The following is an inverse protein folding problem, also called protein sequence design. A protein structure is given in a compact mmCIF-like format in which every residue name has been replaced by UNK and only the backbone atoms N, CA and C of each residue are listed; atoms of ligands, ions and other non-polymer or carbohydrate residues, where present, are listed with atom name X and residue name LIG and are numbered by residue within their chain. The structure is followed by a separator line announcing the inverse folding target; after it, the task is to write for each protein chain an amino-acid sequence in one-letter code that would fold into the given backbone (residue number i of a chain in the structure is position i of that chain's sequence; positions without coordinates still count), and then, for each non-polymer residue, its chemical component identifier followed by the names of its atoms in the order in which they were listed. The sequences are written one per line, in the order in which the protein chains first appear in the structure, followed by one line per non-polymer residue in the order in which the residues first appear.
data_IF_767231335887
#
_entry.id   IF_767231335887
#
_cell.length_a   1.000
_cell.length_b   1.000
_cell.length_c   1.000
_cell.angle_alpha   90.00
_cell.angle_beta   90.00
_cell.angle_gamma   90.00
#
_symmetry.space_group_name_H-M   'P 1'
#
loop_
_entity.id
_entity.type
_entity.pdbx_description
1 polymer ?
#
# COMPACT_ATOMS: atom_id res chain seq x y z
N UNK A 1 37.48 -5.99 -19.46
CA UNK A 1 36.87 -6.57 -18.66
C UNK A 1 37.11 -6.74 -17.41
N UNK A 2 36.47 -5.58 -16.66
CA UNK A 2 36.63 -5.85 -15.30
C UNK A 2 35.30 -5.73 -14.59
N UNK A 3 34.30 -7.03 -14.83
CA UNK A 3 33.65 -7.30 -13.82
C UNK A 3 33.40 -7.20 -12.10
N UNK A 4 33.73 -6.19 -11.51
CA UNK A 4 33.86 -5.95 -10.47
C UNK A 4 32.53 -6.05 -9.95
N UNK A 5 32.10 -7.40 -8.50
CA UNK A 5 31.34 -7.28 -8.20
C UNK A 5 31.43 -6.35 -6.82
N UNK A 6 30.44 -5.08 -6.83
CA UNK A 6 30.27 -4.46 -6.36
C UNK A 6 29.67 -5.05 -4.57
N UNK A 7 30.62 -4.92 -3.52
CA UNK A 7 30.45 -5.63 -2.26
C UNK A 7 28.81 -5.39 -1.53
N UNK A 8 28.35 -6.05 -1.32
CA UNK A 8 26.81 -6.20 -0.53
C UNK A 8 26.82 -5.47 0.51
N UNK A 9 27.58 -4.68 1.22
CA UNK A 9 27.01 -3.77 1.99
C UNK A 9 27.58 -2.39 1.77
N UNK A 10 27.52 -2.13 0.54
CA UNK A 10 27.24 -0.81 -0.34
C UNK A 10 25.90 -0.72 -0.74
N UNK A 11 25.18 -1.36 -1.49
CA UNK A 11 23.82 -1.28 -1.81
C UNK A 11 22.87 -0.94 -0.54
N UNK A 12 23.49 -0.46 0.58
CA UNK A 12 22.09 -0.22 1.26
C UNK A 12 21.79 0.85 1.83
N UNK A 13 22.44 2.09 0.55
CA UNK A 13 21.60 3.36 0.73
C UNK A 13 21.60 3.58 -0.38
N UNK A 14 21.66 3.12 -0.96
CA UNK A 14 21.63 3.82 -2.88
C UNK A 14 20.50 4.03 -3.49
N UNK A 15 19.55 5.22 -3.10
CA UNK A 15 18.46 5.36 -4.21
C UNK A 15 18.64 5.57 -5.80
N UNK A 16 18.20 4.63 -6.24
CA UNK A 16 18.47 4.46 -7.96
C UNK A 16 17.25 5.69 -8.32
N UNK A 17 17.57 6.22 -9.03
CA UNK A 17 16.24 6.73 -10.03
C UNK A 17 15.99 6.25 -11.17
N UNK A 18 14.53 6.54 -11.41
CA UNK A 18 14.02 5.58 -12.40
C UNK A 18 13.68 6.42 -13.81
N UNK A 19 14.28 5.57 -14.35
CA UNK A 19 14.28 6.21 -15.86
C UNK A 19 12.88 6.09 -16.66
N UNK A 20 12.68 6.91 -17.89
CA UNK A 20 10.84 7.06 -18.08
C UNK A 20 10.92 6.00 -18.83
N UNK A 21 11.01 4.87 -18.96
CA UNK A 21 10.50 3.53 -19.49
C UNK A 21 9.96 2.93 -18.29
N UNK A 22 11.27 2.52 -16.99
CA UNK A 22 11.20 2.31 -15.76
C UNK A 22 9.39 2.91 -15.16
N UNK A 23 9.35 3.97 -15.22
CA UNK A 23 8.62 4.48 -14.89
C UNK A 23 6.96 4.59 -15.29
N UNK A 24 7.32 4.19 -16.70
CA UNK A 24 6.14 3.80 -17.61
C UNK A 24 5.82 2.29 -17.03
N UNK A 25 6.80 1.29 -16.59
CA UNK A 25 6.42 0.05 -16.39
C UNK A 25 5.74 0.21 -14.84
N UNK A 26 5.87 0.65 -14.23
CA UNK A 26 5.26 0.87 -13.00
C UNK A 26 4.49 1.75 -12.85
N UNK A 27 3.83 2.01 -13.28
CA UNK A 27 2.85 3.15 -14.08
C UNK A 27 1.58 1.62 -14.46
N UNK A 28 2.04 0.62 -15.43
CA UNK A 28 1.20 -0.55 -15.58
C UNK A 28 0.96 -1.02 -14.26
N UNK A 29 1.84 -1.01 -13.65
CA UNK A 29 1.26 -1.96 -12.39
C UNK A 29 0.72 -1.37 -11.27
N UNK A 30 0.50 0.19 -10.68
CA UNK A 30 -0.02 0.67 -10.13
C UNK A 30 -1.40 0.88 -10.82
N UNK A 31 -1.64 0.56 -11.99
CA UNK A 31 -2.89 1.06 -12.45
C UNK A 31 -3.86 -0.05 -12.14
N UNK A 32 -3.17 -1.41 -12.28
CA UNK A 32 -3.69 -2.93 -11.61
C UNK A 32 -4.15 -2.79 -10.29
N UNK A 33 -2.88 -2.07 -9.58
CA UNK A 33 -3.70 -2.13 -7.96
C UNK A 33 -4.39 -1.31 -7.89
N UNK A 34 -4.58 -0.04 -8.73
CA UNK A 34 -5.90 0.73 -7.79
C UNK A 34 -7.19 0.06 -8.77
N UNK A 35 -7.13 -0.91 -9.82
CA UNK A 35 -8.50 -1.40 -10.53
C UNK A 35 -8.64 -2.04 -9.08
N UNK A 36 -7.43 -3.40 -9.02
CA UNK A 36 -8.19 -4.61 -8.01
C UNK A 36 -8.46 -3.55 -6.63
N UNK A 37 -7.90 -2.65 -6.06
CA UNK A 37 -8.55 -2.32 -4.77
C UNK A 37 -9.79 -1.62 -4.95
N UNK A 38 -10.11 -0.81 -6.24
CA UNK A 38 -11.58 -0.72 -6.31
C UNK A 38 -12.40 -1.63 -6.19
N UNK A 39 -12.54 -2.72 -6.92
CA UNK A 39 -13.26 -3.78 -7.08
C UNK A 39 -13.22 -4.79 -5.98
N UNK A 40 -12.42 -4.51 -5.21
CA UNK A 40 -12.46 -5.14 -3.57
C UNK A 40 -13.22 -3.85 -2.72
N UNK A 41 -12.67 -2.81 -2.07
CA UNK A 41 -13.51 -1.85 -2.23
C UNK A 41 -15.01 -1.73 -2.13
N UNK A 42 -15.47 -2.28 -3.47
CA UNK A 42 -16.93 -2.37 -3.59
C UNK A 42 -17.32 -3.48 -3.40
N UNK A 43 -16.59 -4.56 -2.77
CA UNK A 43 -17.15 -5.84 -2.66
C UNK A 43 -16.99 -6.12 -1.12
N UNK A 44 -16.32 -5.14 -0.59
CA UNK A 44 -16.23 -5.08 1.19
C UNK A 44 -17.68 -4.64 1.69
N UNK A 45 -18.13 -5.62 2.00
CA UNK A 45 -19.77 -5.10 2.44
C UNK A 45 -20.34 -6.23 3.58
N UNK A 46 -20.70 -5.79 4.82
CA UNK A 46 -21.46 -6.67 5.52
C UNK A 46 -21.94 -8.41 5.29
N UNK A 47 -21.07 -9.07 5.86
CA UNK A 47 -21.25 -10.52 5.39
C UNK A 47 -20.35 -11.13 4.48
N UNK A 48 -19.48 -10.10 3.84
CA UNK A 48 -18.69 -10.67 2.84
C UNK A 48 -17.25 -11.66 3.80
N UNK A 49 -16.74 -12.46 4.14
CA UNK A 49 -16.00 -13.28 4.01
C UNK A 49 -14.61 -12.38 3.86
N UNK A 50 -13.44 -12.52 4.71
CA UNK A 50 -11.52 -11.59 4.11
C UNK A 50 -11.57 -12.37 2.78
N UNK A 51 -11.29 -13.63 3.46
CA UNK A 51 -10.99 -14.96 1.97
C UNK A 51 -11.73 -14.90 0.64
N UNK A 52 -12.81 -14.41 0.62
CA UNK A 52 -13.38 -14.37 -0.62
C UNK A 52 -12.84 -12.68 -1.61
N UNK A 53 -12.63 -11.72 -0.77
CA UNK A 53 -11.86 -10.85 -0.86
C UNK A 53 -10.13 -11.20 -1.73
N UNK A 54 -9.66 -11.44 -0.81
CA UNK A 54 -8.53 -12.65 -1.39
C UNK A 54 -8.80 -13.21 -2.58
N UNK A 55 -9.27 -14.21 -3.02
CA UNK A 55 -9.67 -14.92 -3.88
C UNK A 55 -10.23 -14.16 -5.22
N UNK A 56 -11.17 -13.13 -5.08
CA UNK A 56 -11.37 -12.45 -6.10
C UNK A 56 -9.71 -11.26 -6.66
N UNK A 57 -9.30 -11.16 -6.13
CA UNK A 57 -7.79 -9.84 -6.29
C UNK A 57 -7.05 -11.41 -6.87
N UNK A 58 -7.09 -12.70 -6.47
CA UNK A 58 -6.74 -13.49 -7.69
C UNK A 58 -6.88 -13.60 -8.53
N UNK A 59 -8.23 -13.97 -9.07
CA UNK A 59 -8.47 -13.58 -9.93
C UNK A 59 -8.20 -12.51 -11.13
N UNK A 60 -8.74 -11.22 -10.48
CA UNK A 60 -8.26 -10.23 -11.08
C UNK A 60 -6.85 -10.23 -12.09
N UNK A 61 -6.09 -10.79 -10.46
CA UNK A 61 -4.06 -10.68 -11.05
C UNK A 61 -4.18 -11.87 -12.15
N UNK A 62 -5.12 -12.88 -12.67
CA UNK A 62 -4.85 -13.76 -13.97
C UNK A 62 -5.58 -12.82 -14.83
N UNK A 63 -6.33 -11.87 -14.71
CA UNK A 63 -6.74 -11.51 -15.79
C UNK A 63 -5.84 -10.30 -16.27
N UNK A 64 -5.22 -9.87 -15.44
CA UNK A 64 -4.30 -8.85 -15.65
C UNK A 64 -2.73 -9.38 -16.32
N UNK A 65 -2.62 -10.36 -15.55
CA UNK A 65 -1.70 -11.20 -16.13
C UNK A 65 -0.08 -10.60 -15.01
N UNK A 66 -0.85 -10.14 -14.21
CA UNK A 66 0.20 -10.05 -12.88
C UNK A 66 0.28 -11.26 -12.04
N UNK A 67 1.42 -11.05 -10.94
CA UNK A 67 1.55 -12.00 -10.25
C UNK A 67 1.69 -11.20 -8.82
N UNK A 68 0.98 -11.68 -7.71
CA UNK A 68 0.63 -11.23 -6.04
C UNK A 68 2.45 -10.99 -5.98
N UNK A 69 2.29 -9.99 -5.13
CA UNK A 69 3.45 -8.99 -4.54
C UNK A 69 3.98 -9.80 -3.60
N UNK A 70 2.90 -9.80 -2.64
CA UNK A 70 2.41 -10.38 -0.96
C UNK A 70 2.58 -12.09 -0.97
N UNK A 71 2.07 -12.62 -1.62
CA UNK A 71 2.32 -13.75 -1.74
C UNK A 71 3.62 -14.87 -1.59
N UNK A 72 3.76 -15.57 -0.30
CA UNK A 72 5.01 -15.63 -0.40
C UNK A 72 6.02 -14.71 0.12
N UNK A 73 5.85 -13.89 -0.21
CA UNK A 73 6.84 -12.71 0.30
C UNK A 73 6.98 -12.78 1.85
N UNK A 74 8.30 -13.28 2.37
CA UNK A 74 8.33 -13.18 3.52
C UNK A 74 7.53 -14.32 4.72
N UNK A 75 7.25 -15.24 3.41
CA UNK A 75 6.21 -16.34 4.44
C UNK A 75 4.49 -15.89 4.37
N UNK A 76 4.19 -14.61 4.00
CA UNK A 76 3.04 -14.14 3.82
C UNK A 76 2.37 -15.26 2.99
N UNK A 77 1.21 -15.53 3.24
CA UNK A 77 0.35 -16.57 2.87
C UNK A 77 -1.05 -15.93 1.86
N UNK A 78 -1.00 -15.04 1.73
CA UNK A 78 -2.25 -14.55 0.99
C UNK A 78 -1.52 -13.03 0.18
N UNK A 79 -2.55 -12.84 -1.09
CA UNK A 79 -2.47 -12.01 -2.11
C UNK A 79 -2.54 -10.20 -1.82
N UNK A 80 -3.46 -10.43 -0.78
CA UNK A 80 -3.68 -9.03 -0.28
C UNK A 80 -4.07 -9.27 1.64
N UNK A 81 -3.05 -7.96 1.66
CA UNK A 81 -3.41 -7.87 3.25
C UNK A 81 -5.09 -6.78 3.61
N UNK A 82 -5.73 -7.65 4.52
CA UNK A 82 -6.78 -7.10 4.88
C UNK A 82 -7.04 -7.03 6.66
N UNK A 83 -6.93 -5.95 6.88
CA UNK A 83 -6.93 -4.94 8.56
C UNK A 83 -8.36 -4.85 8.83
N UNK A 84 -8.89 -5.36 10.20
CA UNK A 84 -9.89 -4.98 10.25
C UNK A 84 -9.72 -4.24 11.74
N UNK A 85 -10.51 -3.07 11.38
CA UNK A 85 -10.34 -2.33 12.77
C UNK A 85 -9.33 -1.41 13.86
N UNK A 86 -9.21 -2.17 14.52
CA UNK A 86 -7.89 -1.93 15.29
C UNK A 86 -6.46 -2.24 14.67
N UNK A 87 -6.66 -3.62 13.67
CA UNK A 87 -5.54 -4.15 13.39
C UNK A 87 -4.73 -3.18 12.08
N UNK A 88 -3.89 -2.53 12.45
CA UNK A 88 -3.37 -1.45 11.68
C UNK A 88 -2.41 -2.01 10.08
N UNK A 89 -1.68 -3.34 10.25
CA UNK A 89 -1.48 -3.62 9.02
C UNK A 89 -1.29 -5.51 8.72
N UNK A 90 -1.18 -5.95 7.66
CA UNK A 90 -0.65 -7.58 7.37
C UNK A 90 -1.55 -8.46 7.99
N UNK A 91 -3.09 -7.63 8.31
CA UNK A 91 -4.44 -8.78 8.43
C UNK A 91 -3.85 -9.83 7.35
N UNK A 92 -4.08 -11.44 8.01
CA UNK A 92 -4.61 -12.28 6.81
C UNK A 92 -5.71 -12.58 6.80
N UNK A 93 -6.16 -12.54 5.04
CA UNK A 93 -7.47 -12.70 5.10
C UNK A 93 -7.96 -14.15 5.32
N UNK A 94 -9.25 -14.69 5.97
CA UNK A 94 -9.56 -16.10 6.33
C UNK A 94 -11.55 -15.89 6.45
N UNK A 95 -11.93 -16.28 6.96
CA UNK A 95 -13.16 -16.98 7.27
C UNK A 95 -14.22 -16.03 7.97
N UNK A 96 -13.39 -14.77 8.38
CA UNK A 96 -13.90 -13.95 9.27
C UNK A 96 -14.59 -12.78 8.33
N UNK A 97 -15.80 -12.90 8.42
CA UNK A 97 -17.39 -11.86 7.88
C UNK A 97 -17.12 -10.63 8.13
N UNK A 98 -16.75 -9.36 7.59
CA UNK A 98 -17.38 -8.12 7.39
C UNK A 98 -18.29 -7.80 8.26
N UNK A 99 -18.23 -6.70 9.25
CA UNK A 99 -19.53 -6.50 9.98
C UNK A 99 -19.98 -5.14 9.23
N UNK A 100 -20.94 -4.65 9.86
CA UNK A 100 -21.91 -3.54 9.83
C UNK A 100 -21.09 -2.29 10.62
N UNK A 101 -20.57 -1.30 10.51
CA UNK A 101 -19.56 0.03 11.51
C UNK A 101 -18.19 -0.55 11.18
N UNK A 102 -18.00 -2.01 10.91
CA UNK A 102 -16.40 -2.08 10.18
C UNK A 102 -15.49 -0.68 9.40
N UNK A 103 -14.26 -0.72 10.06
CA UNK A 103 -13.61 -0.13 9.01
C UNK A 103 -12.69 -1.57 8.58
N UNK A 104 -12.35 -1.48 7.16
CA UNK A 104 -11.34 -2.42 6.40
C UNK A 104 -9.84 -1.78 5.84
N UNK A 105 -9.00 -1.87 6.04
CA UNK A 105 -7.82 -1.31 5.01
C UNK A 105 -7.49 -3.10 4.39
N UNK A 106 -7.22 -2.59 2.71
CA UNK A 106 -7.04 -3.58 1.67
C UNK A 106 -5.58 -2.95 1.43
N UNK A 107 -4.90 -3.91 1.28
CA UNK A 107 -3.40 -3.71 1.03
C UNK A 107 -3.24 -4.37 -0.39
N UNK A 108 -2.56 -4.04 -1.20
CA UNK A 108 -2.60 -4.74 -2.63
C UNK A 108 -1.52 -4.79 -3.64
N UNK A 109 -0.32 -5.50 -3.59
CA UNK A 109 0.89 -5.08 -4.38
C UNK A 109 0.67 -6.52 -5.86
N UNK A 110 1.07 -6.12 -6.48
CA UNK A 110 1.60 -6.87 -7.76
C UNK A 110 2.65 -6.73 -8.12
N UNK A 111 3.36 -7.50 -9.20
CA UNK A 111 4.41 -7.67 -9.91
C UNK A 111 3.84 -7.92 -11.37
N UNK A 112 4.76 -7.14 -11.98
CA UNK A 112 4.13 -7.26 -14.03
C UNK A 112 5.70 -6.88 -14.63
N UNK A 113 6.18 -7.87 -15.46
CA UNK A 113 7.49 -8.04 -15.80
C UNK A 113 8.31 -7.13 -15.32
N UNK A 114 8.79 -7.90 -13.74
CA UNK A 114 9.92 -7.40 -13.21
C UNK A 114 9.43 -6.06 -12.22
N UNK A 115 8.34 -5.37 -12.39
CA UNK A 115 8.06 -4.41 -11.89
C UNK A 115 7.19 -4.61 -10.73
N UNK A 116 7.44 -3.69 -9.77
CA UNK A 116 6.09 -4.21 -8.61
C UNK A 116 5.23 -2.46 -8.50
N UNK A 117 3.84 -2.63 -8.13
CA UNK A 117 3.43 -1.57 -7.66
C UNK A 117 2.58 -2.04 -6.42
N UNK A 118 2.18 -1.36 -5.31
CA UNK A 118 2.10 -1.41 -4.55
C UNK A 118 0.64 -0.09 -3.92
N UNK A 119 -0.45 -0.03 -3.16
CA UNK A 119 -0.92 0.67 -2.58
C UNK A 119 -2.09 0.20 -1.83
N UNK A 120 -2.70 0.86 -0.91
CA UNK A 120 -3.48 0.83 0.28
C UNK A 120 -4.56 1.42 0.56
N UNK A 121 -6.28 1.28 0.72
CA UNK A 121 -7.32 1.67 0.74
C UNK A 121 -7.94 1.45 2.33
N UNK A 122 -8.06 2.62 2.88
CA UNK A 122 -9.55 2.00 4.09
C UNK A 122 -10.66 2.42 4.07
N UNK A 123 -11.68 1.45 3.69
CA UNK A 123 -13.12 1.60 3.46
C UNK A 123 -13.87 1.44 4.58
N UNK A 124 -15.41 2.15 4.60
CA UNK A 124 -16.57 1.31 5.48
C UNK A 124 -16.91 0.08 5.15
N UNK A 125 -17.41 -0.02 6.30
CA UNK A 125 -18.63 -1.42 5.72
C UNK A 125 -19.62 -1.32 6.50
N UNK A 126 -20.78 -0.71 5.50
CA UNK A 126 -22.14 0.02 5.73
C UNK A 126 -21.80 1.52 6.36
N UNK A 127 -22.73 1.26 7.43
CA UNK A 127 -22.85 2.79 8.11
C UNK A 127 -21.64 2.67 9.43
N UNK A 128 -20.52 3.64 9.16
CA UNK A 128 -19.46 3.66 10.43
C UNK A 128 -19.54 4.57 11.26
N UNK A 129 -19.38 4.75 12.40
CA UNK A 129 -19.04 5.86 13.58
C UNK A 129 -18.61 7.50 13.37
N UNK A 130 -18.62 8.36 13.66
CA UNK A 130 -17.94 9.74 13.33
C UNK A 130 -16.52 9.81 13.47
N UNK A 131 -16.47 9.13 14.57
CA UNK A 131 -15.11 8.85 14.84
C UNK A 131 -14.28 8.43 13.98
N UNK A 132 -14.99 7.56 13.34
CA UNK A 132 -13.96 6.68 12.56
C UNK A 132 -13.75 6.97 10.83
N UNK A 133 -15.41 7.89 10.79
CA UNK A 133 -15.34 8.23 9.28
C UNK A 133 -14.37 9.68 9.26
N UNK A 134 -14.00 10.27 10.59
CA UNK A 134 -13.28 11.79 10.77
C UNK A 134 -11.74 10.96 10.59
N UNK A 135 -11.30 9.71 11.19
CA UNK A 135 -10.07 9.26 10.71
C UNK A 135 -9.74 8.87 9.39
N UNK A 136 -11.26 8.22 8.62
CA UNK A 136 -10.50 8.18 7.16
C UNK A 136 -10.10 9.20 6.54
N UNK A 137 -10.96 10.01 6.87
CA UNK A 137 -11.39 11.49 5.50
C UNK A 137 -9.47 12.28 6.64
N UNK A 138 -9.55 12.09 7.54
CA UNK A 138 -7.88 12.95 7.89
C UNK A 138 -6.54 12.09 7.29
N UNK A 139 -6.63 10.39 7.16
CA UNK A 139 -5.80 9.88 6.38
C UNK A 139 -5.80 10.31 5.40
N UNK A 140 -6.63 9.71 4.53
CA UNK A 140 -6.91 9.96 3.30
C UNK A 140 -6.23 11.53 2.84
N UNK A 141 -6.89 12.38 3.49
CA UNK A 141 -6.19 14.12 2.99
C UNK A 141 -4.81 14.34 3.24
N UNK A 142 -4.26 13.12 4.83
CA UNK A 142 -2.90 13.17 4.76
C UNK A 142 -2.05 13.12 3.65
N UNK A 143 -2.27 11.90 3.11
CA UNK A 143 -1.38 11.18 2.00
C UNK A 143 -1.41 12.65 0.69
N UNK A 144 -2.67 13.37 0.07
CA UNK A 144 -2.25 14.41 -0.85
C UNK A 144 -1.78 15.46 -0.26
N UNK A 145 -1.72 15.60 1.13
CA UNK A 145 -0.98 16.74 1.77
C UNK A 145 0.95 16.11 1.16
N UNK A 146 0.71 14.55 1.60
CA UNK A 146 2.49 14.37 1.70
C UNK A 146 2.60 14.48 -0.34
N UNK A 147 1.88 14.31 -1.20
CA UNK A 147 2.36 14.12 -2.40
C UNK A 147 2.24 15.74 -3.03
N UNK A 148 1.58 16.52 -2.36
CA UNK A 148 1.44 17.82 -2.57
C UNK A 148 3.25 18.24 -2.70
N UNK A 149 3.73 18.28 -1.26
CA UNK A 149 4.94 18.00 -1.16
C UNK A 149 6.37 17.49 -1.99
N UNK A 150 5.58 16.57 -2.63
CA UNK A 150 6.50 15.55 -3.71
C UNK A 150 7.25 16.19 -5.06
N UNK A 151 7.83 17.30 -4.74
CA UNK A 151 7.76 18.22 -5.87
C UNK A 151 9.71 18.56 -5.67
N UNK A 152 9.99 18.81 -6.93
CA UNK A 152 11.61 19.28 -6.98
C UNK A 152 11.44 20.26 -6.04
N UNK A 153 12.65 20.11 -5.43
CA UNK A 153 13.52 20.81 -4.22
C UNK A 153 13.00 20.67 -2.79
N UNK A 154 12.07 19.86 -2.62
CA UNK A 154 11.49 20.25 -1.44
C UNK A 154 12.30 18.49 -1.17
N UNK A 155 12.58 18.10 0.21
CA UNK A 155 13.12 17.38 0.76
C UNK A 155 12.04 16.16 1.56
N UNK A 156 12.57 14.68 1.43
CA UNK A 156 11.97 13.91 2.22
C UNK A 156 10.88 14.16 3.37
N UNK A 157 11.78 14.62 4.24
CA UNK A 157 11.22 15.33 5.55
C UNK A 157 10.33 15.99 5.26
N UNK A 158 9.87 17.20 3.92
CA UNK A 158 8.98 18.16 4.01
C UNK A 158 7.38 17.35 3.64
N UNK A 159 7.97 16.27 3.19
CA UNK A 159 6.73 15.01 2.47
C UNK A 159 5.85 14.50 4.05
N UNK A 160 7.07 13.98 4.95
CA UNK A 160 6.95 13.47 6.94
C UNK A 160 6.26 14.64 7.40
N UNK A 161 6.61 15.35 7.46
CA UNK A 161 5.96 16.71 7.64
C UNK A 161 4.53 17.27 7.86
N UNK A 162 4.69 17.28 6.18
CA UNK A 162 3.16 17.46 6.15
C UNK A 162 1.83 16.59 6.19
N UNK A 163 2.51 15.30 6.17
CA UNK A 163 1.04 14.10 7.07
C UNK A 163 1.28 14.44 8.45
N UNK A 164 2.20 14.41 9.07
CA UNK A 164 2.28 14.27 10.66
C UNK A 164 1.92 15.10 11.03
N UNK A 165 2.47 16.71 10.70
CA UNK A 165 1.00 17.57 11.32
C UNK A 165 0.18 17.92 11.13
N UNK A 166 -0.33 17.20 9.67
CA UNK A 166 -1.89 17.75 9.16
C UNK A 166 -2.66 16.46 10.12
N UNK A 167 -2.13 15.46 10.39
CA UNK A 167 -2.88 13.89 11.64
C UNK A 167 -3.05 14.59 12.68
N UNK A 168 -1.94 15.36 13.66
CA UNK A 168 -1.93 15.32 14.99
C UNK A 168 -2.91 16.89 14.96
N UNK A 169 -2.34 17.83 14.24
CA UNK A 169 -3.89 18.93 14.12
C UNK A 169 -5.49 18.41 14.20
N UNK A 170 -5.22 17.21 13.96
CA UNK A 170 -6.79 16.35 13.75
C UNK A 170 -7.28 15.75 15.43
N UNK A 171 -6.15 15.76 16.01
CA UNK A 171 -5.51 15.27 16.80
C UNK A 171 -5.85 13.40 16.96
N UNK A 172 -4.92 12.92 15.56
CA UNK A 172 -4.91 11.58 15.59
C UNK A 172 -2.83 11.85 15.51
N UNK A 173 -2.74 10.37 15.36
CA UNK A 173 -1.36 10.12 15.58
C UNK A 173 -0.67 9.59 14.73
N UNK A 174 0.45 9.34 13.99
CA UNK A 174 0.81 8.90 12.80
C UNK A 174 1.37 7.66 13.70
N UNK A 175 1.53 6.68 12.66
CA UNK A 175 1.78 5.09 13.10
C UNK A 175 3.58 5.37 12.83
N UNK A 176 4.28 4.83 13.98
CA UNK A 176 5.92 4.65 14.10
C UNK A 176 6.63 3.70 13.93
N UNK A 177 6.03 2.25 14.09
CA UNK A 177 6.52 1.08 14.05
C UNK A 177 6.79 0.81 12.44
N UNK A 178 6.12 1.17 11.58
CA UNK A 178 6.50 1.41 10.48
C UNK A 178 6.18 2.07 9.60
N UNK A 179 7.13 2.40 8.21
CA UNK A 179 7.60 3.16 6.92
C UNK A 179 6.80 3.14 6.08
N UNK A 180 7.03 4.14 5.04
CA UNK A 180 6.55 4.15 3.45
C UNK A 180 7.93 3.74 3.31
N UNK A 181 7.95 3.16 1.94
CA UNK A 181 9.00 2.73 1.13
C UNK A 181 8.93 3.12 -0.45
N UNK A 182 10.79 3.09 -0.66
CA UNK A 182 10.55 3.11 -2.14
C UNK A 182 9.92 1.39 -3.03
N UNK A 183 9.70 1.64 -3.97
CA UNK A 183 9.31 0.55 -4.61
C UNK A 183 9.58 0.80 -6.53
N UNK A 184 10.37 -0.47 -6.53
CA UNK A 184 10.58 -0.65 -8.53
C UNK A 184 10.37 -1.93 -8.84
N UNK A 185 11.31 -2.58 -8.44
CA UNK A 185 12.00 -3.85 -8.77
C UNK A 185 12.19 -4.75 -7.75
N UNK A 186 12.29 -4.10 -6.67
CA UNK A 186 12.11 -4.87 -5.19
C UNK A 186 10.27 -4.34 -4.93
N UNK A 187 10.31 -4.93 -4.06
CA UNK A 187 8.99 -4.61 -3.22
C UNK A 187 9.04 -3.28 -2.28
N UNK A 188 10.55 -3.63 -1.56
CA UNK A 188 11.00 -2.39 -0.70
C UNK A 188 12.17 -2.27 -1.49
N UNK A 189 12.34 -0.71 -1.40
CA UNK A 189 13.34 -0.26 -1.94
C UNK A 189 13.83 1.38 -0.97
N UNK A 190 15.02 1.57 -0.77
CA UNK A 190 15.26 2.83 -0.13
C UNK A 190 14.23 4.06 -1.39
N UNK A 191 14.27 5.27 -0.54
CA UNK A 191 14.53 5.70 0.86
C UNK A 191 13.15 4.50 1.51
N UNK A 192 13.13 4.71 2.91
CA UNK A 192 12.05 4.75 4.22
C UNK A 192 11.89 6.25 4.19
N UNK A 193 10.66 6.20 4.18
CA UNK A 193 9.56 7.34 4.45
C UNK A 193 8.51 7.03 5.73
N UNK A 194 9.41 7.62 6.61
CA UNK A 194 9.40 7.88 8.29
C UNK A 194 7.87 8.36 8.49
#
# INVERSE_FOLDING_TARGET
TVTGRIDSEVQANMIFLKTEQEIVNMRRCNRIVAQVLKELAEMARPGVATKDLNARAEELLAVYGGEPAFKGYRGYPASVCISINEQIVHGIPDGRKLKEGDIVSLDFGVKLNGFFGDAAVTVAVGEIGGKARELLAVTEQSLYRGIEQAVVGNRLSDICQAIQSWVESHRFSVVRDFVGHGIEMALHEDPQIP
#
